data_IF_989129658157
#
_entry.id   IF_989129658157
#
_cell.length_a   1.000
_cell.length_b   1.000
_cell.length_c   1.000
_cell.angle_alpha   90.00
_cell.angle_beta   90.00
_cell.angle_gamma   90.00
#
_symmetry.space_group_name_H-M   'P 1'
#
loop_
_entity.id
_entity.type
_entity.pdbx_description
1 polymer ?
#
# COMPACT_ATOMS: atom_id res chain seq x y z
N UNK A 1 -4.87 10.57 13.98
CA UNK A 1 -5.56 10.42 15.14
C UNK A 1 -6.88 10.25 14.22
N UNK A 2 -7.21 8.83 14.71
CA UNK A 2 -9.05 9.04 14.07
C UNK A 2 -10.04 8.98 15.41
N UNK A 3 -10.72 10.49 15.08
CA UNK A 3 -11.58 10.46 15.74
C UNK A 3 -12.48 9.41 16.16
N UNK A 4 -12.71 8.47 17.68
CA UNK A 4 -13.75 7.65 17.86
C UNK A 4 -14.96 8.34 18.22
N UNK A 5 -15.78 8.45 17.36
CA UNK A 5 -16.85 8.47 17.89
C UNK A 5 -17.67 8.24 19.15
N UNK A 6 -18.31 9.60 19.47
CA UNK A 6 -18.90 9.01 21.50
C UNK A 6 -19.65 7.73 21.52
N UNK A 7 -20.18 7.42 20.93
CA UNK A 7 -20.98 6.55 20.87
C UNK A 7 -20.13 4.90 20.69
N UNK A 8 -19.02 4.55 19.74
CA UNK A 8 -17.89 3.65 19.87
C UNK A 8 -17.27 3.81 20.92
N UNK A 9 -16.59 5.26 21.45
CA UNK A 9 -16.19 5.27 22.44
C UNK A 9 -16.69 4.95 24.05
N UNK A 10 -18.09 5.37 24.21
CA UNK A 10 -19.02 4.31 25.54
C UNK A 10 -19.07 2.96 25.45
N UNK A 11 -18.63 2.48 24.04
CA UNK A 11 -19.05 0.80 23.52
C UNK A 11 -17.58 0.47 24.28
N UNK A 12 -16.49 0.97 24.12
CA UNK A 12 -15.03 0.94 24.14
C UNK A 12 -14.68 0.95 26.06
N UNK A 13 -14.95 1.78 26.07
CA UNK A 13 -15.03 2.05 28.12
C UNK A 13 -15.88 1.21 28.46
N UNK A 14 -16.90 1.23 28.91
CA UNK A 14 -18.12 -0.03 29.27
C UNK A 14 -17.86 -1.37 29.11
N UNK A 15 -17.14 -2.06 27.86
CA UNK A 15 -16.65 -2.96 27.63
C UNK A 15 -15.25 -3.40 28.35
N UNK A 16 -14.42 -2.52 28.64
CA UNK A 16 -12.83 -2.32 29.18
C UNK A 16 -11.92 -3.20 27.83
N UNK A 17 -12.45 -2.52 26.77
CA UNK A 17 -11.37 -2.89 25.55
C UNK A 17 -10.42 -2.00 25.47
N UNK A 18 -9.03 -2.73 25.13
CA UNK A 18 -8.11 -1.85 24.91
C UNK A 18 -7.90 -1.24 23.29
N UNK A 19 -7.85 -0.51 22.83
CA UNK A 19 -7.42 0.13 21.16
C UNK A 19 -6.08 0.33 21.27
N UNK A 20 -5.19 -0.30 20.61
CA UNK A 20 -4.10 -0.51 19.91
C UNK A 20 -4.11 0.54 18.14
N UNK A 21 -3.74 1.31 17.64
CA UNK A 21 -4.10 1.88 16.61
C UNK A 21 -2.36 1.98 16.03
N UNK A 22 -2.41 1.39 14.77
CA UNK A 22 -1.27 1.16 13.97
C UNK A 22 -1.47 2.29 12.47
N UNK A 23 -0.54 2.71 12.56
CA UNK A 23 0.03 4.00 11.38
C UNK A 23 1.04 3.76 10.47
N UNK A 24 1.91 5.28 10.74
CA UNK A 24 3.24 5.45 10.12
C UNK A 24 4.00 4.63 10.25
N UNK A 25 4.23 4.08 11.91
CA UNK A 25 4.87 3.42 12.13
C UNK A 25 5.07 1.90 11.68
N UNK A 26 3.94 1.58 11.20
CA UNK A 26 3.70 0.04 10.64
C UNK A 26 4.03 -0.17 9.05
N UNK A 27 3.40 1.16 8.15
CA UNK A 27 3.68 1.41 7.17
C UNK A 27 5.34 1.34 6.41
N UNK A 28 6.22 1.38 7.30
CA UNK A 28 7.47 1.83 7.33
C UNK A 28 8.36 0.47 7.96
N UNK A 29 7.82 0.01 8.96
CA UNK A 29 8.51 -1.36 9.69
C UNK A 29 7.93 -2.60 8.39
N UNK A 30 6.53 -2.49 8.25
CA UNK A 30 6.10 -4.03 7.25
C UNK A 30 4.91 -3.89 6.44
N UNK A 31 3.92 -2.83 6.62
CA UNK A 31 3.25 -3.02 5.27
C UNK A 31 3.59 -2.44 3.64
N UNK A 32 4.84 -1.97 3.62
CA UNK A 32 5.33 -1.94 1.99
C UNK A 32 6.33 -2.96 1.75
N UNK A 33 6.22 -4.02 2.58
CA UNK A 33 7.05 -5.09 1.97
C UNK A 33 5.70 -5.67 1.97
N UNK A 34 4.88 -6.20 2.21
CA UNK A 34 3.50 -6.92 2.79
C UNK A 34 2.68 -6.94 1.22
N UNK A 35 2.81 -5.09 1.06
CA UNK A 35 1.72 -4.71 -0.36
C UNK A 35 3.29 -5.10 -1.62
N UNK A 36 4.06 -4.86 -1.25
CA UNK A 36 5.10 -5.60 -2.96
C UNK A 36 5.40 -7.07 -2.99
N UNK A 37 4.83 -7.80 -1.72
CA UNK A 37 4.77 -9.16 -2.20
C UNK A 37 3.42 -9.19 -2.52
N UNK A 38 2.51 -8.73 -1.96
CA UNK A 38 0.76 -8.80 -3.39
C UNK A 38 1.21 -7.98 -4.46
N UNK A 39 2.21 -7.74 -4.97
CA UNK A 39 2.25 -7.18 -5.96
C UNK A 39 3.08 -8.11 -6.75
N UNK A 40 3.79 -8.58 -6.57
CA UNK A 40 4.95 -9.75 -6.83
C UNK A 40 6.07 -9.02 -6.96
N UNK A 41 6.53 -8.39 -6.11
CA UNK A 41 8.11 -7.95 -6.44
C UNK A 41 8.74 -8.59 -5.39
N UNK A 42 9.67 -8.62 -6.32
CA UNK A 42 11.28 -9.21 -5.00
C UNK A 42 12.49 -8.07 -5.44
N UNK A 43 13.39 -8.67 -4.65
CA UNK A 43 14.57 -8.18 -4.48
C UNK A 43 14.32 -6.48 -3.91
N UNK A 44 13.39 -6.66 -2.92
CA UNK A 44 12.98 -5.35 -2.81
C UNK A 44 14.29 -4.06 -1.96
N UNK A 45 14.00 -2.82 -2.57
CA UNK A 45 15.07 -2.24 -1.84
C UNK A 45 13.75 -0.63 -1.18
N UNK A 46 14.40 -0.14 -0.01
CA UNK A 46 13.45 1.10 0.70
C UNK A 46 14.06 2.49 -0.71
N UNK A 47 12.63 3.09 -0.38
CA UNK A 47 12.59 4.20 -1.15
C UNK A 47 12.05 5.09 -0.24
N UNK A 48 12.18 6.78 -0.73
CA UNK A 48 10.98 7.75 -0.01
C UNK A 48 11.61 7.57 1.25
N UNK A 49 12.99 8.16 1.69
CA UNK A 49 13.28 8.39 2.31
C UNK A 49 12.19 9.99 3.33
N UNK A 50 12.10 10.01 4.67
CA UNK A 50 11.55 11.16 5.47
C UNK A 50 12.25 10.99 6.81
N UNK A 51 13.22 12.31 7.18
CA UNK A 51 14.02 11.57 8.19
C UNK A 51 14.20 10.59 8.84
N UNK A 52 15.12 9.79 7.73
CA UNK A 52 15.75 8.54 8.20
C UNK A 52 14.72 7.53 7.89
N UNK A 53 13.51 7.07 7.93
CA UNK A 53 12.33 6.06 7.77
C UNK A 53 11.94 6.50 6.00
N UNK A 54 12.10 5.05 5.90
CA UNK A 54 11.55 4.48 4.62
C UNK A 54 10.00 4.33 4.15
N UNK A 55 9.25 5.14 3.26
CA UNK A 55 8.25 4.85 3.57
C UNK A 55 7.44 3.95 1.73
N UNK A 56 8.91 3.55 1.07
CA UNK A 56 8.03 2.46 0.08
C UNK A 56 9.27 1.90 -0.64
N UNK A 57 9.11 0.94 -1.45
CA UNK A 57 9.58 -0.29 -1.64
C UNK A 57 9.79 -0.37 -3.42
N UNK A 58 11.36 -0.58 -3.53
CA UNK A 58 11.32 -0.61 -5.28
C UNK A 58 11.82 -2.11 -5.57
N UNK A 59 11.83 -2.83 -6.49
CA UNK A 59 12.20 -3.74 -6.59
C UNK A 59 11.84 -4.83 -7.93
N UNK A 60 12.63 -5.86 -8.23
CA UNK A 60 11.68 -6.51 -9.81
C UNK A 60 10.97 -7.43 -9.67
N UNK A 61 9.97 -7.63 -10.59
CA UNK A 61 8.84 -8.78 -10.99
C UNK A 61 9.42 -9.59 -12.30
N UNK A 62 8.55 -10.72 -12.72
CA UNK A 62 8.51 -11.44 -13.86
C UNK A 62 8.28 -10.48 -14.97
N UNK A 63 9.21 -10.19 -15.94
CA UNK A 63 8.84 -9.59 -17.23
C UNK A 63 7.42 -9.80 -17.86
N UNK A 64 6.82 -9.48 -18.18
CA UNK A 64 5.64 -9.13 -18.73
C UNK A 64 4.53 -7.80 -18.97
N UNK A 65 3.91 -8.19 -20.25
CA UNK A 65 2.76 -6.93 -20.43
C UNK A 65 2.08 -6.32 -19.42
N UNK A 66 1.99 -4.81 -19.91
CA UNK A 66 1.38 -3.88 -18.97
C UNK A 66 -0.10 -4.71 -18.19
N UNK A 67 -0.81 -5.02 -18.91
CA UNK A 67 -1.99 -5.50 -18.86
C UNK A 67 -2.10 -6.55 -18.30
N UNK A 68 -1.26 -7.69 -18.44
CA UNK A 68 -1.10 -8.95 -17.52
C UNK A 68 -0.73 -8.33 -16.10
N UNK A 69 0.64 -7.71 -15.92
CA UNK A 69 0.71 -7.56 -14.81
C UNK A 69 -0.55 -6.94 -13.63
N UNK A 70 -1.05 -5.92 -14.51
CA UNK A 70 -1.72 -5.48 -13.44
C UNK A 70 -3.54 -6.09 -13.13
N UNK A 71 -3.47 -7.07 -14.24
CA UNK A 71 -4.64 -7.93 -13.69
C UNK A 71 -4.11 -8.57 -13.07
N UNK A 72 -3.17 -9.30 -12.94
CA UNK A 72 -2.23 -10.36 -11.74
C UNK A 72 -2.21 -9.44 -10.79
N UNK A 73 -2.00 -8.31 -9.98
CA UNK A 73 -2.10 -7.61 -9.18
C UNK A 73 -3.36 -7.55 -8.78
N UNK A 74 -4.15 -6.87 -9.53
CA UNK A 74 -5.25 -7.02 -9.68
C UNK A 74 -6.08 -8.30 -8.52
N UNK A 75 -6.17 -9.49 -9.06
CA UNK A 75 -6.52 -10.49 -8.98
C UNK A 75 -6.15 -10.62 -7.71
N UNK A 76 -4.61 -10.42 -7.14
CA UNK A 76 -4.18 -11.11 -6.08
C UNK A 76 -4.65 -10.35 -4.69
N UNK A 77 -4.82 -8.92 -4.82
CA UNK A 77 -5.65 -8.19 -3.69
C UNK A 77 -6.90 -7.87 -4.15
N UNK A 78 -7.77 -8.64 -4.83
CA UNK A 78 -9.18 -8.54 -5.02
C UNK A 78 -10.01 -7.81 -5.54
N UNK A 79 -9.48 -6.75 -6.20
CA UNK A 79 -9.51 -5.38 -6.50
C UNK A 79 -10.48 -5.44 -8.07
N UNK A 80 -11.42 -4.51 -7.98
CA UNK A 80 -11.86 -4.69 -9.29
C UNK A 80 -11.33 -3.75 -10.33
N UNK A 81 -10.89 -2.32 -9.75
CA UNK A 81 -10.79 -1.24 -10.62
C UNK A 81 -9.61 -0.41 -9.70
N UNK A 82 -8.69 -0.08 -10.98
CA UNK A 82 -7.20 0.72 -10.48
C UNK A 82 -7.61 1.91 -11.45
N UNK A 83 -6.51 3.29 -11.43
CA UNK A 83 -6.97 4.45 -11.92
C UNK A 83 -5.31 4.27 -12.59
N UNK A 84 -5.08 4.14 -13.71
CA UNK A 84 -4.32 5.23 -14.15
C UNK A 84 -3.34 5.94 -14.85
N UNK A 85 -2.42 6.57 -14.60
CA UNK A 85 -2.05 7.66 -14.91
C UNK A 85 -0.46 7.88 -15.73
N UNK A 86 -0.59 8.61 -16.86
CA UNK A 86 0.87 8.11 -17.57
C UNK A 86 1.07 7.50 -19.05
N UNK A 87 2.31 7.21 -19.05
CA UNK A 87 2.93 6.48 -20.13
C UNK A 87 2.78 5.18 -20.12
N UNK A 88 2.14 4.17 -20.61
CA UNK A 88 1.48 2.84 -20.30
C UNK A 88 3.18 2.45 -20.65
N UNK A 89 3.82 1.49 -19.82
CA UNK A 89 5.09 0.92 -21.03
C UNK A 89 4.70 -0.86 -21.79
N UNK A 90 5.36 -1.24 -22.55
CA UNK A 90 4.92 -2.09 -23.35
C UNK A 90 5.06 -3.85 -22.62
N UNK A 91 6.04 -3.29 -21.64
CA UNK A 91 6.54 -4.86 -20.78
C UNK A 91 6.81 -3.65 -19.20
N UNK A 92 6.84 -4.56 -17.81
CA UNK A 92 6.61 -4.41 -16.78
C UNK A 92 7.92 -4.99 -16.27
N UNK A 93 8.88 -4.74 -15.52
CA UNK A 93 10.08 -5.83 -14.82
C UNK A 93 10.75 -4.91 -13.70
N UNK A 94 10.58 -3.64 -13.54
CA UNK A 94 10.92 -3.36 -12.31
C UNK A 94 9.16 -1.98 -11.89
N UNK A 95 9.43 -2.40 -10.50
CA UNK A 95 7.97 -1.99 -9.94
C UNK A 95 8.47 -1.16 -8.32
N UNK A 96 7.61 0.03 -8.31
CA UNK A 96 8.16 0.52 -6.81
C UNK A 96 6.29 0.43 -6.46
N UNK A 97 6.31 0.25 -5.13
CA UNK A 97 5.28 0.73 -4.25
C UNK A 97 5.11 1.46 -3.21
N UNK A 98 3.97 2.21 -2.75
CA UNK A 98 4.10 2.91 -1.49
C UNK A 98 2.37 2.83 -0.89
N UNK A 99 2.18 2.48 0.12
CA UNK A 99 0.80 2.02 0.69
C UNK A 99 0.03 3.76 1.08
N UNK A 100 -0.90 3.85 0.94
CA UNK A 100 -1.95 5.02 2.02
C UNK A 100 -1.53 6.15 0.29
N UNK A 101 -1.35 7.39 0.33
CA UNK A 101 -1.14 8.37 0.31
C UNK A 101 0.39 8.77 0.40
N UNK A 102 1.37 8.59 -1.15
CA UNK A 102 2.37 9.01 -1.30
C UNK A 102 2.93 10.15 -2.08
N UNK A 103 1.57 11.75 -1.53
CA UNK A 103 1.72 12.90 -2.51
C UNK A 103 3.04 13.57 -2.04
N UNK A 104 3.61 13.58 -0.83
CA UNK A 104 4.65 14.06 -0.53
C UNK A 104 6.35 13.52 -0.99
N UNK A 105 6.07 12.38 -1.89
CA UNK A 105 7.15 12.30 -2.71
C UNK A 105 7.05 12.16 -4.03
N UNK A 106 6.15 13.61 -4.59
CA UNK A 106 6.01 14.18 -5.91
C UNK A 106 7.51 13.72 -6.61
N UNK A 107 8.68 14.83 -6.23
CA UNK A 107 9.83 15.01 -6.81
C UNK A 107 10.44 13.37 -7.00
N UNK A 108 10.57 12.63 -5.84
CA UNK A 108 10.84 11.40 -6.05
C UNK A 108 10.61 10.67 -7.21
N UNK A 109 9.21 10.51 -7.50
CA UNK A 109 8.56 9.45 -8.10
C UNK A 109 8.61 10.01 -9.33
N UNK A 110 9.35 11.17 -9.49
CA UNK A 110 9.64 11.43 -10.96
C UNK A 110 10.82 11.01 -11.49
N UNK A 111 11.32 10.86 -10.63
CA UNK A 111 13.19 10.52 -11.33
C UNK A 111 13.03 8.68 -10.54
N UNK A 112 11.95 7.60 -9.98
CA UNK A 112 12.48 7.06 -9.56
C UNK A 112 12.62 6.08 -11.30
N UNK A 113 13.45 5.17 -11.04
CA UNK A 113 13.94 3.89 -11.66
C UNK A 113 13.07 3.11 -11.79
N UNK A 114 11.73 3.08 -12.13
CA UNK A 114 10.41 1.86 -12.40
C UNK A 114 9.88 2.07 -13.74
N UNK A 115 9.06 0.97 -14.18
CA UNK A 115 8.26 0.85 -15.01
C UNK A 115 6.90 1.26 -14.84
N UNK A 116 6.86 1.06 -13.19
CA UNK A 116 5.36 0.94 -12.75
C UNK A 116 5.64 1.54 -11.31
N UNK A 117 4.57 2.51 -10.72
CA UNK A 117 4.72 3.29 -9.36
C UNK A 117 3.04 2.96 -8.94
N UNK A 118 3.14 2.22 -7.53
CA UNK A 118 1.58 1.32 -7.49
C UNK A 118 1.51 2.26 -5.95
N UNK A 119 0.78 2.76 -5.95
CA UNK A 119 0.22 3.57 -4.67
C UNK A 119 -1.51 3.41 -4.22
N UNK A 120 -2.01 3.80 -3.02
CA UNK A 120 -3.09 3.96 -2.91
C UNK A 120 -3.44 5.36 -3.39
N UNK A 121 -3.53 6.37 -3.57
CA UNK A 121 -3.89 7.81 -3.68
C UNK A 121 -3.06 8.79 -3.93
N UNK A 122 -3.77 9.68 -4.83
CA UNK A 122 -2.36 10.75 -5.35
C UNK A 122 -3.75 11.64 -5.09
N UNK A 123 -3.06 12.94 -5.14
CA UNK A 123 -3.92 14.36 -5.21
C UNK A 123 -4.30 14.53 -6.87
N UNK A 124 -4.81 15.24 -7.17
CA UNK A 124 -4.55 15.60 -8.94
C UNK A 124 -3.58 16.96 -8.89
N UNK A 125 -3.46 17.68 -8.26
CA UNK A 125 -2.18 18.09 -8.38
C UNK A 125 -0.75 17.90 -8.23
N UNK A 126 -0.78 16.91 -7.59
CA UNK A 126 0.68 15.79 -7.67
C UNK A 126 0.53 14.87 -8.66
N UNK A 127 -0.48 14.60 -9.24
CA UNK A 127 -0.72 13.66 -10.57
C UNK A 127 0.08 14.49 -11.72
N UNK A 128 -1.10 15.35 -11.70
CA UNK A 128 -0.54 16.72 -12.75
C UNK A 128 0.60 17.09 -12.60
N UNK A 129 1.87 17.23 -12.14
CA UNK A 129 3.24 17.54 -11.47
C UNK A 129 4.31 16.04 -12.17
N UNK A 130 3.86 15.13 -11.96
CA UNK A 130 4.29 13.89 -12.19
C UNK A 130 4.12 12.92 -13.30
N UNK A 131 3.10 13.28 -14.06
CA UNK A 131 2.42 12.42 -15.06
C UNK A 131 3.28 12.65 -16.32
N UNK A 132 3.53 11.27 -17.08
CA UNK A 132 4.72 11.34 -17.79
C UNK A 132 6.06 11.90 -17.92
N UNK A 133 6.24 12.22 -16.52
CA UNK A 133 7.61 12.70 -16.22
C UNK A 133 8.64 11.38 -15.56
N UNK A 134 7.45 10.22 -15.17
CA UNK A 134 8.42 9.44 -14.37
C UNK A 134 7.45 7.93 -14.68
N UNK A 135 7.58 7.05 -13.76
CA UNK A 135 7.21 5.91 -14.28
C UNK A 135 5.18 6.33 -14.46
N UNK A 136 4.55 4.93 -15.13
CA UNK A 136 2.95 4.99 -14.87
C UNK A 136 2.68 4.70 -13.46
N UNK A 137 1.93 5.84 -12.81
CA UNK A 137 0.81 5.49 -11.88
C UNK A 137 0.00 5.37 -11.81
N UNK A 138 -0.29 3.65 -10.94
CA UNK A 138 -1.12 3.06 -10.59
C UNK A 138 -1.88 3.09 -9.26
N UNK A 139 -3.17 3.69 -8.87
CA UNK A 139 -3.54 4.22 -7.89
C UNK A 139 -4.80 2.98 -7.38
N UNK A 140 -4.60 2.14 -6.64
CA UNK A 140 -5.16 1.42 -6.08
C UNK A 140 -6.81 1.49 -5.44
N UNK A 141 -6.74 2.50 -5.14
CA UNK A 141 -7.65 2.78 -3.49
C UNK A 141 -6.71 3.40 -2.36
N UNK A 142 -6.87 4.37 -1.73
CA UNK A 142 -5.87 3.62 -0.50
C UNK A 142 -6.28 3.18 0.82
N UNK A 143 -7.36 2.54 0.97
CA UNK A 143 -8.04 1.75 1.97
C UNK A 143 -7.34 0.14 1.12
N UNK A 144 -7.60 -0.15 -0.42
CA UNK A 144 -7.32 -1.36 -1.14
C UNK A 144 -5.85 -1.36 -1.30
N UNK A 145 -5.14 -0.18 -1.11
CA UNK A 145 -3.70 -0.37 -0.48
C UNK A 145 -3.01 -0.83 0.38
N UNK A 146 -3.90 -0.83 1.63
CA UNK A 146 -3.94 -1.04 2.69
C UNK A 146 -4.42 -2.15 3.79
N UNK A 147 -5.55 -2.67 2.71
CA UNK A 147 -6.20 -4.23 3.43
C UNK A 147 -5.33 -5.11 3.71
N UNK A 148 -4.39 -5.31 3.10
CA UNK A 148 -3.05 -6.49 3.25
C UNK A 148 -2.88 -6.55 4.72
N UNK A 149 -2.68 -5.44 5.28
CA UNK A 149 -2.60 -5.20 6.83
C UNK A 149 -3.46 -6.25 7.70
N UNK A 150 -4.68 -6.24 7.14
CA UNK A 150 -5.39 -6.90 8.47
C UNK A 150 -5.60 -8.57 8.16
N UNK A 151 -4.95 -8.99 6.98
CA UNK A 151 -4.13 -10.79 7.18
C UNK A 151 -2.93 -10.35 8.18
N UNK A 152 -1.89 -9.92 7.45
CA UNK A 152 -0.87 -9.96 8.23
C UNK A 152 -0.86 -9.77 9.45
N UNK A 153 -1.40 -8.78 10.33
CA UNK A 153 -1.53 -8.49 11.54
C UNK A 153 -2.53 -9.98 12.13
N UNK A 154 -2.79 -10.49 11.55
CA UNK A 154 -4.01 -11.46 12.07
C UNK A 154 -3.09 -12.88 11.91
N UNK A 155 -2.01 -12.99 11.44
CA UNK A 155 -0.98 -13.79 11.27
C UNK A 155 0.10 -13.94 12.15
N UNK A 156 0.19 -12.50 12.29
CA UNK A 156 1.82 -12.40 12.92
C UNK A 156 0.69 -12.84 14.73
N UNK A 157 -0.47 -12.01 15.25
CA UNK A 157 -0.81 -12.49 16.38
C UNK A 157 -1.03 -13.61 16.51
N UNK A 158 -1.57 -14.63 15.46
CA UNK A 158 -1.83 -16.02 15.91
C UNK A 158 -0.71 -17.10 15.98
N UNK A 159 0.54 -16.38 15.30
CA UNK A 159 1.96 -16.95 15.29
C UNK A 159 2.32 -16.86 16.89
N UNK A 160 2.20 -15.48 17.54
CA UNK A 160 2.59 -14.97 18.75
C UNK A 160 1.79 -15.67 19.55
N UNK A 161 0.71 -15.52 19.52
CA UNK A 161 -0.32 -15.95 20.67
C UNK A 161 -1.42 -16.72 20.47
N UNK A 162 -0.78 -18.10 20.26
CA UNK A 162 -1.57 -19.02 19.74
C UNK A 162 -3.15 -19.44 20.45
N UNK A 163 -2.91 -18.97 20.88
CA UNK A 163 -4.60 -19.07 22.84
C UNK A 163 -5.21 -17.71 22.17
N UNK A 164 -4.84 -16.96 21.61
CA UNK A 164 -5.83 -15.79 21.10
C UNK A 164 -6.93 -15.93 19.96
N UNK A 165 -8.29 -15.76 19.89
CA UNK A 165 -8.61 -15.72 19.16
C UNK A 165 -9.00 -14.30 18.60
N UNK A 166 -8.73 -14.42 16.93
CA UNK A 166 -7.69 -13.71 16.50
C UNK A 166 -9.39 -12.94 14.81
N UNK A 167 -10.32 -12.48 15.28
CA UNK A 167 -11.57 -11.91 14.63
C UNK A 167 -11.09 -10.85 13.43
N UNK A 168 -11.14 -11.13 12.01
CA UNK A 168 -10.52 -10.08 10.98
C UNK A 168 -12.27 -9.30 10.70
N UNK A 169 -12.19 -7.87 10.47
CA UNK A 169 -12.80 -7.49 10.03
C UNK A 169 -12.17 -6.65 8.49
N UNK A 170 -13.39 -6.83 7.22
CA UNK A 170 -13.04 -6.13 6.24
C UNK A 170 -14.47 -5.67 5.72
N UNK A 171 -13.96 -4.25 5.86
CA UNK A 171 -15.65 -3.05 4.95
C UNK A 171 -14.26 -2.39 3.48
N UNK A 172 -15.06 -3.03 2.96
CA UNK A 172 -15.28 -2.18 1.73
C UNK A 172 -15.81 -1.15 1.33
N UNK A 173 -16.16 -0.20 1.29
CA UNK A 173 -16.83 1.16 1.39
C UNK A 173 -17.24 1.35 0.08
#
# INVERSE_FOLDING_TARGET
>A
LYKIESDELIAVISNSIGVICLHTNYDTARLNDVLAQKCFISNTQEIFYENGISLGRTGITEKMSFYDYINKVKTNLDIDKVKITGKIPNKVSKVAVCTGSSGSFADSIKSLDADVFITGELKYDVIKSIAFKGPVIVELGHYESEECFIDHIASLLNEEFPSLDVLKFKKRI
#
